data_IF_819053047695
#
_entry.id   IF_819053047695
#
_cell.length_a   1.000
_cell.length_b   1.000
_cell.length_c   1.000
_cell.angle_alpha   90.00
_cell.angle_beta   90.00
_cell.angle_gamma   90.00
#
_symmetry.space_group_name_H-M   'P 1'
#
loop_
_entity.id
_entity.type
_entity.pdbx_description
1 polymer ?
#
# COMPACT_ATOMS: atom_id res chain seq x y z
N UNK A 1 7.04 2.78 -17.64
CA UNK A 1 7.02 3.71 -16.74
C UNK A 1 8.38 3.78 -16.35
N UNK A 2 8.73 5.53 -16.64
CA UNK A 2 10.00 5.83 -16.49
C UNK A 2 10.12 6.95 -15.34
N UNK A 3 10.68 7.07 -14.19
CA UNK A 3 11.07 8.18 -13.40
C UNK A 3 11.66 9.42 -13.96
N UNK A 4 11.62 10.08 -14.13
CA UNK A 4 12.29 11.43 -13.83
C UNK A 4 12.19 11.96 -12.32
N UNK A 5 13.66 12.47 -12.20
CA UNK A 5 13.94 13.65 -11.19
C UNK A 5 14.17 14.73 -11.49
N UNK A 6 13.63 15.88 -11.00
CA UNK A 6 13.08 17.20 -11.58
C UNK A 6 14.48 17.92 -10.32
N UNK A 7 14.47 17.46 -9.06
CA UNK A 7 15.21 18.52 -8.34
C UNK A 7 15.39 17.30 -6.79
N UNK A 8 16.37 17.91 -6.38
CA UNK A 8 16.85 17.23 -4.82
C UNK A 8 17.82 16.45 -4.75
N UNK A 9 18.51 16.27 -6.55
CA UNK A 9 19.90 15.26 -6.52
C UNK A 9 21.04 16.24 -7.32
N UNK A 10 22.24 15.95 -6.84
CA UNK A 10 23.30 16.66 -7.36
C UNK A 10 24.43 15.10 -7.21
N UNK A 11 24.85 14.88 -8.68
CA UNK A 11 25.61 13.71 -8.71
C UNK A 11 25.27 12.67 -7.87
N UNK A 12 24.37 12.33 -8.05
CA UNK A 12 23.66 10.97 -7.36
C UNK A 12 23.03 11.03 -6.53
N UNK A 13 23.41 12.01 -5.32
CA UNK A 13 23.40 12.23 -4.19
C UNK A 13 22.17 13.50 -4.02
N UNK A 14 21.46 12.94 -2.60
CA UNK A 14 20.22 13.95 -1.84
C UNK A 14 20.94 15.52 -1.64
N UNK A 15 20.75 16.31 -1.65
CA UNK A 15 21.05 17.78 -1.44
C UNK A 15 20.57 18.35 -0.42
N UNK A 16 19.56 17.85 0.58
CA UNK A 16 18.93 18.08 1.65
C UNK A 16 17.54 18.98 0.79
N UNK A 17 17.53 19.44 -0.24
CA UNK A 17 16.16 20.19 -1.22
C UNK A 17 15.14 19.02 -1.20
N UNK A 18 13.33 19.41 -1.26
CA UNK A 18 12.68 18.61 -1.58
C UNK A 18 12.74 17.72 -3.17
N UNK A 19 12.92 16.55 -3.65
CA UNK A 19 13.07 15.52 -4.19
C UNK A 19 11.78 15.71 -5.08
N UNK A 20 11.88 15.91 -6.43
CA UNK A 20 10.48 16.50 -7.18
C UNK A 20 11.15 14.80 -8.26
N UNK A 21 9.66 14.04 -8.51
CA UNK A 21 9.27 13.19 -9.07
C UNK A 21 8.54 13.14 -9.81
N UNK A 22 8.91 13.13 -11.52
CA UNK A 22 7.64 12.98 -12.75
C UNK A 22 7.73 11.69 -13.40
N UNK A 23 6.14 11.46 -13.60
CA UNK A 23 6.10 9.87 -14.52
C UNK A 23 5.26 10.64 -15.92
N UNK A 24 5.51 10.70 -16.94
CA UNK A 24 4.85 10.96 -18.23
C UNK A 24 3.74 10.11 -18.14
N UNK A 25 2.18 10.46 -18.62
CA UNK A 25 1.32 9.77 -18.72
C UNK A 25 1.48 9.61 -20.25
N UNK A 26 1.47 8.79 -20.93
CA UNK A 26 2.04 8.47 -22.26
C UNK A 26 0.70 8.49 -23.00
N UNK A 27 -0.24 8.01 -22.45
CA UNK A 27 -2.08 8.40 -23.08
C UNK A 27 -2.55 9.85 -22.09
N UNK A 28 -2.17 10.86 -23.67
CA UNK A 28 -2.91 12.35 -22.99
C UNK A 28 -4.18 12.61 -24.53
N UNK A 29 -4.90 11.06 -24.96
CA UNK A 29 -6.10 11.78 -25.47
C UNK A 29 -7.75 12.10 -24.58
N UNK A 30 -7.34 11.95 -23.73
CA UNK A 30 -8.43 12.70 -23.10
C UNK A 30 -9.56 13.60 -23.72
N UNK A 31 -9.31 14.90 -24.38
CA UNK A 31 -9.04 15.90 -24.26
C UNK A 31 -10.30 15.61 -25.75
N UNK A 32 -9.94 14.65 -26.67
CA UNK A 32 -10.76 14.08 -28.22
C UNK A 32 -11.60 12.80 -27.33
N UNK A 33 -11.73 12.63 -26.11
CA UNK A 33 -12.64 11.17 -26.30
C UNK A 33 -13.82 11.95 -25.72
N UNK A 34 -14.97 11.42 -25.80
CA UNK A 34 -16.43 11.70 -25.81
C UNK A 34 -16.57 11.57 -24.07
N UNK A 35 -17.97 12.28 -24.06
CA UNK A 35 -18.19 12.38 -22.59
C UNK A 35 -18.83 11.73 -22.10
N UNK A 36 -18.38 11.22 -20.51
CA UNK A 36 -19.01 9.53 -20.28
C UNK A 36 -20.46 10.51 -19.22
N UNK A 37 -21.31 9.84 -19.40
CA UNK A 37 -22.72 9.62 -18.21
C UNK A 37 -22.64 8.47 -17.41
N UNK A 38 -21.87 7.74 -17.79
CA UNK A 38 -22.55 6.73 -16.92
C UNK A 38 -21.50 6.21 -15.85
N UNK A 39 -22.09 6.16 -14.93
CA UNK A 39 -20.89 5.73 -13.76
C UNK A 39 -20.67 4.59 -13.45
N UNK A 40 -19.38 4.02 -13.41
CA UNK A 40 -19.07 2.77 -13.15
C UNK A 40 -19.40 2.34 -11.52
N UNK A 41 -20.14 1.01 -11.47
CA UNK A 41 -20.27 0.58 -10.18
C UNK A 41 -18.75 0.92 -9.36
N UNK A 42 -18.59 0.54 -8.33
CA UNK A 42 -17.49 0.21 -7.22
C UNK A 42 -16.63 1.13 -7.39
N UNK A 43 -16.79 2.58 -8.44
CA UNK A 43 -15.67 3.69 -8.25
C UNK A 43 -15.96 4.96 -7.92
N UNK A 44 -15.11 5.73 -7.89
CA UNK A 44 -15.72 7.19 -7.48
C UNK A 44 -16.50 7.96 -8.65
N UNK A 45 -16.56 7.13 -9.30
CA UNK A 45 -17.67 8.13 -10.68
C UNK A 45 -19.04 8.78 -10.19
N UNK A 46 -19.54 8.22 -9.64
CA UNK A 46 -21.25 8.76 -8.98
C UNK A 46 -21.14 9.70 -7.71
N UNK A 47 -19.96 8.91 -6.84
CA UNK A 47 -19.68 10.12 -6.01
C UNK A 47 -18.73 11.86 -6.50
N UNK A 48 -18.03 11.24 -7.15
CA UNK A 48 -17.38 12.66 -7.97
C UNK A 48 -18.03 13.07 -8.28
N UNK A 49 -18.78 12.76 -9.26
CA UNK A 49 -20.46 13.47 -10.41
C UNK A 49 -21.38 14.18 -8.89
N UNK A 50 -21.70 13.99 -8.17
CA UNK A 50 -22.38 14.43 -7.23
C UNK A 50 -22.12 15.49 -6.77
N UNK A 51 -20.73 15.33 -6.03
CA UNK A 51 -20.00 16.25 -5.12
C UNK A 51 -19.50 17.37 -5.66
N UNK A 52 -19.46 17.16 -7.28
CA UNK A 52 -18.68 18.34 -8.12
C UNK A 52 -20.08 18.65 -9.04
N UNK A 53 -20.79 18.49 -9.09
CA UNK A 53 -21.99 18.32 -9.42
C UNK A 53 -21.51 18.94 -11.57
N UNK A 54 -21.34 17.54 -11.59
CA UNK A 54 -20.66 17.14 -13.11
C UNK A 54 -21.31 16.05 -14.08
N UNK A 55 -22.21 16.25 -14.87
CA UNK A 55 -22.56 15.47 -15.91
C UNK A 55 -21.42 14.84 -16.81
N UNK A 56 -20.24 15.18 -16.79
CA UNK A 56 -19.26 14.65 -17.51
C UNK A 56 -18.66 14.41 -16.37
N UNK A 57 -18.40 12.76 -16.18
CA UNK A 57 -17.22 11.77 -15.44
C UNK A 57 -16.03 11.77 -15.65
N UNK A 58 -15.66 12.30 -17.11
CA UNK A 58 -14.19 12.06 -17.41
C UNK A 58 -13.49 12.72 -16.26
N UNK A 59 -13.59 13.72 -16.19
CA UNK A 59 -12.47 14.20 -14.80
C UNK A 59 -12.70 13.47 -13.49
N UNK A 60 -13.47 12.69 -13.09
CA UNK A 60 -13.77 12.15 -12.31
C UNK A 60 -12.91 10.75 -12.33
N UNK A 61 -12.76 10.27 -13.48
CA UNK A 61 -12.53 9.27 -13.74
C UNK A 61 -10.33 9.28 -14.09
N UNK A 62 -10.14 10.38 -14.14
CA UNK A 62 -8.76 10.54 -14.27
C UNK A 62 -8.71 10.83 -13.33
N UNK A 63 -9.01 11.95 -12.01
CA UNK A 63 -8.78 12.11 -10.77
C UNK A 63 -8.60 11.29 -10.09
N UNK A 64 -9.43 10.36 -10.00
CA UNK A 64 -9.88 8.69 -9.74
C UNK A 64 -8.62 7.37 -10.26
N UNK A 65 -8.00 7.58 -10.98
CA UNK A 65 -7.46 6.82 -11.71
C UNK A 65 -6.05 6.23 -10.78
N UNK A 66 -6.47 4.84 -11.36
CA UNK A 66 -5.24 4.09 -10.20
C UNK A 66 -3.96 4.39 -10.93
N UNK A 67 -3.64 4.83 -11.73
CA UNK A 67 -2.35 5.58 -12.26
C UNK A 67 -1.38 6.08 -11.38
N UNK A 68 -2.33 6.88 -10.14
CA UNK A 68 -1.60 7.78 -9.06
C UNK A 68 -0.30 6.47 -8.60
N UNK A 69 -0.83 5.39 -8.66
CA UNK A 69 -0.25 4.16 -8.12
C UNK A 69 1.39 4.40 -8.69
N UNK A 70 1.47 4.64 -9.62
CA UNK A 70 2.73 4.62 -10.21
C UNK A 70 3.62 5.59 -9.74
N UNK A 71 3.14 6.65 -9.68
CA UNK A 71 4.13 7.98 -8.88
C UNK A 71 4.55 7.95 -7.60
N UNK A 72 3.44 6.47 -6.61
CA UNK A 72 3.09 5.98 -5.29
C UNK A 72 4.62 5.01 -5.28
N UNK A 73 4.71 4.50 -6.50
CA UNK A 73 5.53 3.15 -6.30
C UNK A 73 6.82 4.00 -6.60
N UNK A 74 7.13 5.11 -7.34
CA UNK A 74 8.65 5.73 -7.48
C UNK A 74 8.87 6.47 -6.32
N UNK A 75 8.00 6.60 -5.67
CA UNK A 75 8.32 7.90 -3.88
C UNK A 75 8.93 6.30 -3.38
N UNK A 76 8.14 5.19 -3.29
CA UNK A 76 8.56 3.95 -2.88
C UNK A 76 9.73 3.31 -2.53
N UNK A 77 10.20 3.73 -3.95
CA UNK A 77 11.16 3.61 -4.64
C UNK A 77 12.56 4.33 -3.83
N UNK A 78 12.33 5.55 -3.64
CA UNK A 78 13.16 6.61 -2.75
C UNK A 78 13.13 6.58 -1.31
N UNK A 79 12.35 5.99 -1.07
CA UNK A 79 12.14 5.74 0.69
C UNK A 79 12.81 4.39 0.28
N UNK A 80 12.46 3.16 0.24
CA UNK A 80 13.38 1.98 0.32
C UNK A 80 14.53 2.39 0.65
N UNK A 81 15.36 3.06 -0.44
CA UNK A 81 16.87 3.46 -0.79
C UNK A 81 17.57 4.20 0.73
N UNK A 82 16.51 5.42 1.18
CA UNK A 82 16.55 5.69 2.26
C UNK A 82 16.30 4.48 3.42
N UNK A 83 15.54 3.58 3.55
CA UNK A 83 15.78 2.72 4.73
C UNK A 83 16.62 1.40 4.75
N UNK A 84 17.11 1.03 3.28
CA UNK A 84 18.21 0.38 3.56
C UNK A 84 19.45 0.72 4.04
N UNK A 85 20.05 1.81 3.64
CA UNK A 85 21.35 2.90 4.61
C UNK A 85 20.91 2.54 5.90
N UNK A 86 19.71 2.16 6.71
CA UNK A 86 19.82 1.92 8.41
C UNK A 86 19.36 0.57 8.29
N UNK A 87 19.62 -0.53 7.44
CA UNK A 87 19.23 -1.97 7.55
C UNK A 87 18.32 -2.29 7.45
N UNK A 88 16.93 -1.24 7.04
CA UNK A 88 15.37 -1.91 7.47
C UNK A 88 15.60 -2.04 5.57
N UNK A 89 14.75 -3.52 5.63
CA UNK A 89 14.09 -4.80 4.86
C UNK A 89 12.68 -4.71 4.81
N UNK A 90 12.02 -3.93 3.52
CA UNK A 90 10.69 -3.99 3.21
C UNK A 90 10.53 -5.48 2.37
N UNK A 91 9.42 -6.39 2.16
CA UNK A 91 9.14 -7.30 1.33
C UNK A 91 7.81 -7.28 1.62
N UNK A 92 7.47 -7.88 0.22
CA UNK A 92 5.73 -8.20 0.68
C UNK A 92 5.80 -9.42 -0.95
N UNK A 93 4.61 -10.01 0.00
CA UNK A 93 3.99 -11.38 -0.91
C UNK A 93 2.06 -11.12 -1.05
N UNK A 94 1.90 -12.25 -1.77
CA UNK A 94 0.45 -12.40 -1.78
C UNK A 94 0.11 -13.58 -1.08
N UNK A 95 -0.73 -13.35 -0.28
CA UNK A 95 -1.29 -14.76 0.54
C UNK A 95 -2.03 -15.24 0.24
N UNK A 96 -3.29 -14.68 -0.70
CA UNK A 96 -4.47 -14.98 -1.09
C UNK A 96 -5.11 -14.30 -2.21
N UNK A 97 -5.93 -15.20 -3.21
CA UNK A 97 -6.31 -14.90 -4.30
C UNK A 97 -7.42 -15.44 -4.84
N UNK A 98 -8.77 -14.73 -4.50
CA UNK A 98 -9.74 -15.00 -4.84
C UNK A 98 -10.32 -16.83 -3.80
N UNK A 99 -10.25 -16.21 -2.77
CA UNK A 99 -10.04 -17.44 -1.52
C UNK A 99 -9.08 -18.10 -1.65
N UNK A 100 -8.33 -18.46 -2.83
CA UNK A 100 -6.90 -19.44 -2.75
C UNK A 100 -5.71 -19.04 -2.13
N UNK A 101 -5.25 -19.91 -1.20
CA UNK A 101 -3.58 -19.69 -0.44
C UNK A 101 -3.09 -19.83 -1.56
N UNK A 102 -2.91 -21.10 -2.19
CA UNK A 102 -1.29 -21.90 -2.78
C UNK A 102 -1.45 -21.60 -3.92
N UNK A 103 -0.06 -21.10 -4.72
CA UNK A 103 0.41 -20.58 -6.18
C UNK A 103 -0.11 -21.08 -7.18
N UNK A 104 -0.40 -22.65 -7.18
CA UNK A 104 -1.12 -23.15 -8.14
C UNK A 104 -2.87 -23.00 -8.13
N UNK A 105 -3.61 -22.32 -7.30
CA UNK A 105 -5.28 -22.83 -7.03
C UNK A 105 -5.34 -20.57 -7.21
N UNK A 106 -3.94 -20.08 -6.93
CA UNK A 106 -4.70 -18.98 -7.19
C UNK A 106 -4.27 -18.53 -8.79
N UNK A 107 -3.13 -18.93 -9.25
CA UNK A 107 -3.36 -19.18 -11.04
C UNK A 107 -4.53 -19.47 -11.46
N UNK A 108 -4.99 -20.61 -11.50
CA UNK A 108 -6.21 -21.50 -11.86
C UNK A 108 -7.53 -20.29 -11.60
N UNK A 109 -7.28 -19.10 -10.07
CA UNK A 109 -8.46 -18.17 -10.30
C UNK A 109 -8.48 -17.38 -11.17
N UNK A 110 -7.20 -17.02 -10.97
CA UNK A 110 -6.98 -15.85 -11.98
C UNK A 110 -6.99 -16.19 -13.69
N UNK A 111 -6.88 -17.32 -14.31
CA UNK A 111 -6.90 -17.30 -15.62
C UNK A 111 -8.68 -17.66 -15.43
N UNK A 112 -9.04 -18.45 -14.90
CA UNK A 112 -10.38 -18.33 -14.78
C UNK A 112 -11.52 -17.43 -14.85
N UNK A 113 -11.25 -16.27 -13.67
CA UNK A 113 -11.35 -14.84 -14.07
C UNK A 113 -11.24 -14.01 -15.06
N UNK A 114 -10.00 -14.28 -15.87
CA UNK A 114 -9.69 -13.68 -16.66
C UNK A 114 -10.28 -14.26 -18.48
N UNK A 115 -10.56 -15.44 -18.20
CA UNK A 115 -11.68 -16.11 -19.59
C UNK A 115 -13.32 -15.83 -18.69
N UNK A 116 -13.43 -15.20 -18.04
CA UNK A 116 -15.10 -14.73 -17.97
C UNK A 116 -15.29 -13.58 -17.54
N UNK A 117 -14.12 -12.43 -17.84
CA UNK A 117 -13.70 -11.01 -18.14
C UNK A 117 -14.41 -10.41 -16.52
N UNK A 118 -14.17 -10.99 -15.33
CA UNK A 118 -14.38 -10.93 -14.13
C UNK A 118 -13.15 -9.98 -13.19
N UNK A 119 -13.69 -9.70 -12.27
CA UNK A 119 -12.28 -9.28 -11.05
C UNK A 119 -12.09 -9.90 -9.72
N UNK A 120 -11.04 -10.11 -9.41
CA UNK A 120 -10.71 -11.03 -8.39
C UNK A 120 -10.08 -9.72 -7.31
N UNK A 121 -10.37 -10.17 -5.90
CA UNK A 121 -9.76 -9.43 -4.90
C UNK A 121 -8.69 -10.61 -4.39
N UNK A 122 -8.05 -9.91 -3.40
CA UNK A 122 -6.42 -10.73 -2.61
C UNK A 122 -5.94 -10.09 -1.72
N UNK A 123 -5.79 -10.07 -0.62
CA UNK A 123 -4.81 -10.24 0.37
C UNK A 123 -3.12 -10.06 -0.02
N UNK A 124 -2.64 -9.00 0.29
CA UNK A 124 -1.07 -9.28 0.58
C UNK A 124 -0.36 -8.76 1.68
N UNK A 125 0.65 -9.35 2.19
CA UNK A 125 1.52 -9.19 3.48
C UNK A 125 2.73 -8.01 3.32
N UNK A 126 2.68 -7.21 3.94
CA UNK A 126 3.78 -6.60 4.35
C UNK A 126 5.09 -6.91 5.00
N UNK A 127 6.09 -7.00 5.10
CA UNK A 127 6.64 -7.57 6.05
C UNK A 127 7.86 -5.86 6.26
N UNK A 128 8.08 -5.83 7.29
CA UNK A 128 9.48 -4.82 7.81
C UNK A 128 10.20 -5.79 8.61
N UNK A 129 11.57 -5.65 8.42
CA UNK A 129 12.41 -6.02 8.87
C UNK A 129 13.87 -5.38 8.91
N UNK A 130 14.50 -5.10 10.90
CA UNK A 130 15.59 -4.09 11.06
C UNK A 130 15.15 -3.35 11.67
N UNK A 131 13.48 -2.98 11.87
CA UNK A 131 13.70 -1.37 12.45
C UNK A 131 14.10 -1.72 14.11
N UNK A 132 14.70 -0.63 14.98
CA UNK A 132 14.45 -0.38 16.11
C UNK A 132 13.68 -0.29 16.74
N UNK A 133 13.71 -0.48 17.63
CA UNK A 133 12.42 -1.09 19.28
C UNK A 133 12.31 0.49 19.27
N UNK A 134 11.18 1.22 19.24
CA UNK A 134 10.94 2.07 19.82
C UNK A 134 10.32 3.45 18.79
N UNK A 135 10.13 2.97 17.44
CA UNK A 135 10.06 3.65 15.96
C UNK A 135 8.24 3.57 16.82
N UNK A 136 7.76 4.96 16.11
CA UNK A 136 6.61 5.54 16.52
C UNK A 136 6.03 5.48 18.03
N UNK A 137 4.80 5.75 18.52
CA UNK A 137 4.72 6.52 20.02
C UNK A 137 3.73 5.53 20.38
N UNK A 138 3.46 5.44 21.76
CA UNK A 138 2.42 5.30 22.95
C UNK A 138 1.79 6.14 23.14
N UNK A 139 2.11 7.46 22.77
CA UNK A 139 1.64 8.69 23.81
C UNK A 139 0.46 9.35 23.05
N UNK A 140 0.62 9.67 21.63
CA UNK A 140 -0.47 10.37 20.86
C UNK A 140 -0.94 9.27 19.45
N UNK A 141 -2.24 9.41 19.47
CA UNK A 141 -3.08 8.21 17.99
C UNK A 141 -2.18 8.66 16.82
N UNK A 142 -1.93 10.04 16.44
CA UNK A 142 -1.53 10.46 15.27
C UNK A 142 -0.05 10.04 15.45
N UNK A 143 0.51 9.68 16.48
CA UNK A 143 2.51 9.06 16.85
C UNK A 143 2.60 7.58 16.17
N UNK A 144 1.01 7.16 16.60
CA UNK A 144 1.43 5.87 16.73
C UNK A 144 1.52 4.75 15.12
N UNK A 145 2.58 4.17 15.23
CA UNK A 145 2.99 3.85 13.96
C UNK A 145 1.94 2.53 13.17
N UNK A 146 1.37 1.90 14.10
CA UNK A 146 0.00 1.16 13.06
C UNK A 146 -0.99 2.10 12.84
N UNK A 147 -1.09 3.04 13.50
CA UNK A 147 -2.69 4.23 13.26
C UNK A 147 -1.94 4.54 11.92
N UNK A 148 -0.45 4.76 11.39
CA UNK A 148 -0.23 5.83 10.53
C UNK A 148 0.58 4.72 9.00
N UNK A 149 0.78 3.62 9.47
CA UNK A 149 0.20 2.41 8.59
C UNK A 149 -0.76 2.35 8.14
N UNK A 150 -1.73 2.03 8.70
CA UNK A 150 -3.29 1.66 8.30
C UNK A 150 -3.68 3.02 7.79
N UNK A 151 -3.41 4.01 8.15
CA UNK A 151 -3.92 5.19 7.50
C UNK A 151 -3.26 5.15 5.67
N UNK A 152 -2.47 4.99 5.49
CA UNK A 152 -0.72 4.94 4.43
C UNK A 152 -1.40 3.82 3.70
N UNK A 153 -1.72 2.33 3.86
CA UNK A 153 -1.80 1.04 3.34
C UNK A 153 -3.61 1.78 3.23
N UNK A 154 -4.71 1.62 3.96
CA UNK A 154 -5.69 2.21 3.35
C UNK A 154 -6.20 3.76 2.33
N UNK A 155 -4.95 4.42 2.13
CA UNK A 155 -5.63 5.55 1.08
C UNK A 155 -5.01 4.95 -0.61
N UNK A 156 -4.31 3.88 -0.63
CA UNK A 156 -4.34 3.01 -1.86
C UNK A 156 -5.51 2.79 -2.35
N UNK A 157 -5.49 3.12 -3.80
CA UNK A 157 -7.04 2.79 -4.58
C UNK A 157 -7.49 1.37 -4.03
N UNK A 158 -8.21 0.54 -4.22
CA UNK A 158 -9.12 -0.59 -4.20
C UNK A 158 -8.88 -1.32 -2.60
N UNK A 159 -7.60 -1.12 -1.70
CA UNK A 159 -7.50 -1.42 -0.35
C UNK A 159 -9.05 -1.15 -0.04
N UNK A 160 -9.63 -1.87 0.83
CA UNK A 160 -10.51 -2.51 1.38
C UNK A 160 -10.43 -2.55 3.33
N UNK A 161 -9.36 -3.13 3.58
CA UNK A 161 -8.73 -3.45 4.92
C UNK A 161 -7.67 -3.69 4.87
N UNK A 162 -7.21 -3.41 6.58
CA UNK A 162 -5.56 -3.65 6.77
C UNK A 162 -5.87 -4.27 8.46
N UNK A 163 -4.42 -5.22 8.44
CA UNK A 163 -5.07 -6.14 9.85
C UNK A 163 -2.99 -5.31 10.34
N UNK A 164 -2.62 -5.81 11.50
CA UNK A 164 -1.50 -5.27 11.74
C UNK A 164 -1.20 -6.48 12.60
N UNK A 165 -0.10 -7.02 13.05
CA UNK A 165 0.15 -8.75 13.31
C UNK A 165 -0.92 -9.78 13.29
N UNK A 166 -1.49 -10.35 14.06
CA UNK A 166 -2.31 -11.44 14.31
C UNK A 166 -3.81 -10.54 13.73
N UNK A 167 -4.07 -9.35 13.52
CA UNK A 167 -5.44 -8.45 12.74
C UNK A 167 -6.61 -9.25 13.87
N UNK A 168 -7.67 -9.50 12.75
CA UNK A 168 -8.73 -10.63 13.33
C UNK A 168 -8.42 -12.00 13.68
N UNK A 169 -7.58 -12.25 13.43
CA UNK A 169 -7.22 -14.00 13.84
C UNK A 169 -7.21 -13.89 15.86
N UNK A 170 -6.33 -12.76 16.03
CA UNK A 170 -6.30 -12.94 17.33
C UNK A 170 -7.67 -12.33 18.56
N UNK A 171 -8.92 -11.77 17.68
CA UNK A 171 -9.91 -12.10 18.40
C UNK A 171 -10.63 -13.46 18.75
N UNK A 172 -9.62 -14.62 18.31
CA UNK A 172 -10.21 -15.76 18.35
C UNK A 172 -9.50 -17.09 19.05
N UNK A 173 -8.47 -15.87 19.43
CA UNK A 173 -7.36 -16.95 20.40
C UNK A 173 -7.31 -16.18 21.99
N UNK A 174 -6.92 -16.66 22.96
CA UNK A 174 -6.75 -16.28 24.37
C UNK A 174 -6.10 -15.41 24.28
N UNK A 175 -5.92 -14.36 25.56
CA UNK A 175 -4.54 -13.34 25.38
C UNK A 175 -3.06 -14.04 25.41
N UNK A 176 -3.19 -15.24 25.89
CA UNK A 176 -2.08 -15.98 26.07
C UNK A 176 -1.36 -16.13 24.80
N UNK A 177 -1.93 -16.60 24.11
CA UNK A 177 -1.76 -17.36 22.66
C UNK A 177 -1.53 -16.01 21.94
N UNK A 178 -1.89 -14.60 22.36
CA UNK A 178 -1.79 -13.21 21.30
C UNK A 178 -0.56 -12.61 21.54
N UNK A 179 -0.15 -12.59 23.01
CA UNK A 179 1.35 -11.65 23.35
C UNK A 179 2.17 -12.27 22.86
N UNK A 180 2.88 -11.46 22.35
CA UNK A 180 4.40 -11.48 22.07
C UNK A 180 5.55 -12.09 23.09
N UNK A 181 6.15 -12.96 23.64
CA UNK A 181 6.89 -13.15 24.86
C UNK A 181 7.94 -12.41 24.73
N UNK A 182 8.47 -11.72 25.74
CA UNK A 182 9.83 -10.90 25.89
C UNK A 182 10.39 -11.71 26.19
N UNK A 183 11.70 -11.96 25.52
CA UNK A 183 13.07 -12.84 25.79
C UNK A 183 14.38 -11.82 26.28
N UNK A 184 15.15 -12.23 27.01
CA UNK A 184 16.40 -11.34 27.34
C UNK A 184 17.55 -12.27 26.68
N UNK A 185 18.44 -11.59 26.13
CA UNK A 185 20.37 -12.71 25.52
C UNK A 185 20.76 -11.57 26.48
N UNK A 186 21.68 -11.67 26.89
CA UNK A 186 23.19 -11.20 27.58
C UNK A 186 24.19 -9.98 26.18
N UNK A 187 24.31 -10.90 24.99
CA UNK A 187 24.65 -10.45 23.93
C UNK A 187 23.93 -10.25 23.09
N UNK A 188 23.14 -10.11 22.49
CA UNK A 188 21.42 -9.32 21.81
C UNK A 188 19.73 -8.61 22.79
N UNK A 189 20.37 -8.29 23.93
CA UNK A 189 19.33 -7.69 24.70
C UNK A 189 18.26 -8.60 24.30
N UNK A 190 16.90 -7.22 24.97
CA UNK A 190 15.57 -7.84 24.38
C UNK A 190 14.95 -7.93 23.09
N UNK A 191 14.59 -9.29 22.79
CA UNK A 191 13.54 -9.63 21.60
C UNK A 191 12.23 -10.02 22.08
N UNK A 192 11.35 -10.21 20.78
CA UNK A 192 9.94 -10.65 21.04
C UNK A 192 10.49 -12.03 20.45
N UNK A 193 9.78 -13.01 20.98
CA UNK A 193 9.50 -14.07 20.39
C UNK A 193 8.29 -14.44 19.06
N UNK A 194 7.57 -13.56 18.64
CA UNK A 194 6.68 -13.00 17.38
C UNK A 194 6.05 -12.11 17.44
N UNK A 195 5.53 -11.81 16.41
CA UNK A 195 4.80 -10.51 15.92
C UNK A 195 3.43 -10.54 16.14
N UNK A 196 2.95 -10.91 16.95
CA UNK A 196 1.55 -11.07 17.02
C UNK A 196 0.42 -9.64 17.43
N UNK A 197 1.08 -8.75 18.19
CA UNK A 197 0.61 -7.58 18.44
C UNK A 197 1.21 -6.61 17.26
N UNK A 198 1.96 -7.14 16.73
CA UNK A 198 2.20 -5.76 15.24
C UNK A 198 3.45 -4.71 16.02
#
# INVERSE_FOLDING_TARGET
DTVQVLSGLRKGATIGSPIALLIENKDASIDAMPSITRPRPGHADLAGALKYNTSDIRDILERASARETAIRVAIGGVCRMFLDEFGVRIASHVIEIGGASRDKEMLKKVEECARTGDTLGGICEITAAGLPAGLGSHVSPDRRLDARIAGAMMSIQAIKGVEIGLGFAAARLPGSKVHDEITYDRKGGFSRGSNNAG
#
